data_IF_306620052303
#
_entry.id   IF_306620052303
#
_cell.length_a   1.000
_cell.length_b   1.000
_cell.length_c   1.000
_cell.angle_alpha   90.00
_cell.angle_beta   90.00
_cell.angle_gamma   90.00
#
_symmetry.space_group_name_H-M   'P 1'
#
loop_
_entity.id
_entity.type
_entity.pdbx_description
1 polymer ?
#
# COMPACT_ATOMS: atom_id res chain seq x y z
N UNK A 1 15.11 22.06 4.57
CA UNK A 1 13.39 21.33 5.54
C UNK A 1 13.83 19.97 5.73
N UNK A 2 13.99 19.89 7.32
CA UNK A 2 13.78 18.35 7.66
C UNK A 2 12.37 17.33 7.47
N UNK A 3 12.08 16.49 6.35
CA UNK A 3 10.73 16.00 6.61
C UNK A 3 11.12 14.95 7.68
N UNK A 4 10.40 15.23 8.81
CA UNK A 4 10.28 13.90 10.11
C UNK A 4 8.85 12.95 9.62
N UNK A 5 9.53 11.76 8.87
CA UNK A 5 8.46 10.71 8.62
C UNK A 5 8.12 10.25 10.32
N UNK A 6 6.98 10.72 10.31
CA UNK A 6 6.60 10.28 11.88
C UNK A 6 6.11 8.53 11.86
N UNK A 7 7.15 7.51 12.09
CA UNK A 7 6.52 5.97 11.69
C UNK A 7 5.62 5.29 13.18
N UNK A 8 4.47 5.81 11.94
CA UNK A 8 3.53 4.76 12.53
C UNK A 8 3.13 3.35 12.72
N UNK A 9 3.41 2.77 13.39
CA UNK A 9 3.04 1.20 14.12
C UNK A 9 1.88 0.55 12.98
N UNK A 10 2.30 -0.04 12.30
CA UNK A 10 1.59 -1.06 11.36
C UNK A 10 1.12 -1.77 11.84
N UNK A 11 0.44 -2.97 11.66
CA UNK A 11 -0.65 -4.29 11.75
C UNK A 11 0.00 -4.98 10.69
N UNK A 12 1.15 -5.70 10.77
CA UNK A 12 1.63 -6.96 9.77
C UNK A 12 0.20 -7.62 9.15
N UNK A 13 -0.90 -7.81 9.74
CA UNK A 13 -1.73 -8.87 9.64
C UNK A 13 -2.53 -7.65 8.40
N UNK A 14 -2.98 -6.28 8.73
CA UNK A 14 -3.95 -5.68 7.60
C UNK A 14 -3.16 -5.48 6.28
N UNK A 15 -1.52 -5.50 6.80
CA UNK A 15 -0.66 -5.56 5.24
C UNK A 15 -0.84 -7.16 4.50
N UNK A 16 -0.61 -7.50 5.43
CA UNK A 16 -0.78 -9.22 4.49
C UNK A 16 -1.75 -9.22 4.04
N UNK A 17 -3.23 -9.58 4.72
CA UNK A 17 -4.50 -9.57 4.36
C UNK A 17 -4.78 -8.59 2.77
N UNK A 18 -4.31 -7.35 3.09
CA UNK A 18 -4.58 -6.27 2.11
C UNK A 18 -3.81 -6.74 0.51
N UNK A 19 -2.58 -7.10 0.05
CA UNK A 19 -1.79 -7.68 0.08
C UNK A 19 -2.36 -9.30 -0.91
N UNK A 20 -2.78 -9.94 -0.17
CA UNK A 20 -3.59 -11.40 -0.34
C UNK A 20 -4.84 -10.71 -0.93
N UNK A 21 -6.02 -10.16 -0.26
CA UNK A 21 -7.07 -9.96 -1.32
C UNK A 21 -6.66 -8.76 -2.75
N UNK A 22 -5.74 -8.41 -2.63
CA UNK A 22 -5.24 -7.34 -4.20
C UNK A 22 -4.57 -8.69 -5.26
N UNK A 23 -4.57 -10.04 -4.82
CA UNK A 23 -4.18 -11.45 -5.78
C UNK A 23 -3.33 -10.57 -7.08
N UNK A 24 -2.19 -9.45 -7.00
CA UNK A 24 -1.61 -9.05 -7.62
C UNK A 24 -1.74 -7.89 -8.14
N UNK A 25 -3.48 -7.52 -8.21
CA UNK A 25 -3.60 -6.38 -9.19
C UNK A 25 -3.73 -4.93 -8.37
N UNK A 26 -3.42 -4.12 -8.91
CA UNK A 26 -3.03 -2.40 -8.11
C UNK A 26 -5.02 -2.34 -7.72
N UNK A 27 -5.49 -1.81 -6.85
CA UNK A 27 -6.78 -1.44 -6.32
C UNK A 27 -7.13 -0.36 -7.98
N UNK A 28 -6.24 0.75 -7.74
CA UNK A 28 -6.51 1.79 -8.41
C UNK A 28 -6.68 1.56 -10.01
N UNK A 29 -5.33 1.47 -10.66
CA UNK A 29 -5.08 1.24 -11.95
C UNK A 29 -5.63 -0.03 -12.83
N UNK A 30 -5.76 -1.33 -11.92
CA UNK A 30 -6.80 -2.74 -12.05
C UNK A 30 -5.69 -3.57 -13.15
N UNK A 31 -4.19 -2.71 -12.98
CA UNK A 31 -2.92 -3.73 -13.60
C UNK A 31 -2.26 -4.54 -12.73
N UNK A 32 -2.18 -5.74 -13.56
CA UNK A 32 -1.13 -6.16 -12.89
C UNK A 32 -0.08 -5.92 -11.98
N UNK A 33 0.63 -6.26 -11.10
CA UNK A 33 1.56 -5.98 -10.09
C UNK A 33 2.71 -5.54 -11.45
N UNK A 34 3.76 -4.24 -11.26
CA UNK A 34 4.50 -4.53 -12.18
C UNK A 34 6.24 -5.54 -12.01
N UNK A 35 6.14 -6.28 -11.13
CA UNK A 35 7.31 -7.19 -10.86
C UNK A 35 7.09 -8.77 -9.69
N UNK A 36 7.18 -9.46 -9.79
CA UNK A 36 7.40 -10.32 -8.91
C UNK A 36 8.67 -10.50 -7.76
N UNK A 37 8.68 -10.62 -6.02
CA UNK A 37 9.46 -10.45 -5.50
C UNK A 37 10.55 -11.03 -5.66
N UNK A 38 11.98 -11.12 -5.93
CA UNK A 38 13.27 -11.77 -6.28
C UNK A 38 12.87 -12.85 -4.90
N UNK A 39 12.93 -12.46 -3.39
CA UNK A 39 13.17 -13.11 -2.62
C UNK A 39 11.74 -14.19 -2.83
N UNK A 40 10.72 -14.26 -2.78
CA UNK A 40 9.39 -15.34 -2.92
C UNK A 40 8.30 -15.56 -3.87
N UNK A 41 8.55 -14.73 -4.99
CA UNK A 41 7.71 -14.58 -6.08
C UNK A 41 6.51 -13.98 -5.99
N UNK A 42 6.29 -13.41 -4.68
CA UNK A 42 4.97 -12.63 -5.01
C UNK A 42 4.60 -11.40 -5.37
N UNK A 43 3.86 -10.97 -5.94
CA UNK A 43 3.48 -10.12 -6.93
C UNK A 43 3.74 -8.35 -6.03
N UNK A 44 4.67 -7.81 -6.41
CA UNK A 44 5.22 -6.32 -5.75
C UNK A 44 4.00 -5.57 -5.97
N UNK A 45 2.95 -5.25 -4.76
CA UNK A 45 2.58 -3.90 -4.64
C UNK A 45 2.81 -3.67 -3.37
N UNK A 46 2.51 -2.33 -3.21
CA UNK A 46 2.82 -1.24 -1.84
C UNK A 46 0.75 -0.85 -1.39
N UNK A 47 1.25 -1.62 0.32
CA UNK A 47 0.00 -0.71 0.93
C UNK A 47 -0.43 0.52 1.50
N UNK A 48 -1.46 1.57 0.85
CA UNK A 48 -1.51 2.30 1.12
C UNK A 48 -3.20 2.84 1.78
N UNK A 49 -2.53 3.31 2.49
CA UNK A 49 -4.48 4.17 3.77
C UNK A 49 -4.63 5.31 3.24
N UNK A 50 -6.14 5.34 2.90
CA UNK A 50 -7.13 6.10 1.55
C UNK A 50 -6.95 7.53 2.39
N UNK A 51 -7.32 7.31 3.64
CA UNK A 51 -6.80 8.03 4.68
C UNK A 51 -5.68 7.50 5.57
N UNK A 52 -4.59 8.69 5.20
CA UNK A 52 -3.27 8.72 5.52
C UNK A 52 -3.38 8.46 7.25
N UNK A 53 -2.69 8.02 7.89
CA UNK A 53 -2.20 7.53 9.41
C UNK A 53 -2.09 9.25 10.23
N UNK A 54 -1.07 9.68 9.40
CA UNK A 54 -0.62 11.19 9.34
C UNK A 54 -1.53 11.75 9.85
N UNK A 55 -3.32 11.72 9.21
CA UNK A 55 -3.86 12.37 9.38
C UNK A 55 -5.08 11.87 9.40
N UNK A 56 -5.26 10.98 11.00
CA UNK A 56 -6.08 10.40 11.73
C UNK A 56 -6.45 9.37 11.11
N UNK A 57 -6.16 8.86 10.03
CA UNK A 57 -6.76 7.26 9.03
C UNK A 57 -6.34 5.95 9.94
N UNK A 58 -7.61 5.25 10.38
CA UNK A 58 -7.41 3.86 10.95
C UNK A 58 -6.51 2.78 10.44
N UNK A 59 -6.01 2.01 10.73
CA UNK A 59 -4.87 0.86 10.50
C UNK A 59 -5.98 -0.07 10.31
N UNK A 60 -6.90 -0.38 9.49
CA UNK A 60 -8.05 -1.21 9.11
C UNK A 60 -7.96 -1.56 7.80
N UNK A 61 -8.70 -2.35 6.87
CA UNK A 61 -8.61 -3.36 5.88
C UNK A 61 -10.11 -2.54 4.75
N UNK A 62 -10.70 -1.71 5.67
CA UNK A 62 -11.39 -0.78 5.12
C UNK A 62 -10.92 0.64 4.27
N UNK A 63 -9.50 0.65 5.67
CA UNK A 63 -9.22 2.25 4.99
C UNK A 63 -7.46 1.88 3.89
N UNK A 64 -7.11 0.43 4.31
CA UNK A 64 -6.16 -0.28 3.21
C UNK A 64 -6.58 -0.34 1.98
N UNK A 65 -5.33 -0.24 1.07
CA UNK A 65 -5.53 -0.56 -0.45
C UNK A 65 -3.90 -1.14 -0.92
N UNK A 66 -4.03 -2.25 -1.60
CA UNK A 66 -2.76 -2.68 -2.44
C UNK A 66 -2.38 -1.63 -4.04
N UNK A 67 -1.43 -0.87 -3.93
CA UNK A 67 -1.15 0.17 -5.32
C UNK A 67 -0.23 -0.69 -5.70
N UNK A 68 0.25 -0.31 -7.03
CA UNK A 68 1.62 0.01 -7.70
C UNK A 68 2.05 0.86 -7.52
N UNK A 69 3.53 1.27 -7.49
CA UNK A 69 4.51 2.18 -6.90
C UNK A 69 4.10 3.46 -7.87
N UNK A 70 3.75 3.22 -9.06
CA UNK A 70 3.42 4.32 -9.80
C UNK A 70 1.90 5.11 -9.31
N UNK A 71 0.80 4.36 -9.14
CA UNK A 71 -0.37 4.67 -8.51
C UNK A 71 -0.15 4.66 -7.08
N UNK A 72 0.59 4.28 -6.12
CA UNK A 72 0.85 5.15 -5.19
C UNK A 72 1.70 6.48 -4.87
N UNK A 73 2.38 6.43 -5.75
CA UNK A 73 2.94 7.96 -5.58
C UNK A 73 2.45 8.95 -5.74
N UNK A 74 0.95 8.75 -6.84
CA UNK A 74 0.25 9.52 -7.72
C UNK A 74 -0.70 9.78 -6.81
N UNK A 75 -1.33 8.68 -5.53
CA UNK A 75 -2.08 9.03 -4.79
C UNK A 75 -1.28 10.06 -3.78
N UNK A 76 -0.13 9.82 -3.54
CA UNK A 76 0.53 11.08 -2.58
C UNK A 76 0.85 11.93 -3.23
N UNK A 77 1.08 12.53 -4.46
CA UNK A 77 1.58 13.97 -5.45
C UNK A 77 1.06 14.48 -6.58
N UNK A 78 -0.11 13.51 -7.43
CA UNK A 78 -0.47 13.83 -8.54
C UNK A 78 0.57 13.85 -9.46
#
# INVERSE_FOLDING_TARGET
VQSQATGFARNPDIVAETLYRAAGICHKCKRNAPFKRAKDGTPYLEVHHKVQLAHGGEDSLENAMALCPNCHREAHYG
#
